data_IF_964077791357
#
_entry.id   IF_964077791357
#
_cell.length_a   1.000
_cell.length_b   1.000
_cell.length_c   1.000
_cell.angle_alpha   90.00
_cell.angle_beta   90.00
_cell.angle_gamma   90.00
#
_symmetry.space_group_name_H-M   'P 1'
#
loop_
_entity.id
_entity.type
_entity.pdbx_description
1 polymer ?
#
# COMPACT_ATOMS: atom_id res chain seq x y z
N UNK A 1 -7.00 -1.55 69.41
CA UNK A 1 -7.15 -2.20 67.69
C UNK A 1 -6.52 -0.97 66.80
N UNK A 2 -5.52 -0.59 66.74
CA UNK A 2 -4.86 0.29 65.01
C UNK A 2 -4.04 -0.07 64.81
N UNK A 3 -3.08 -1.18 64.99
CA UNK A 3 -2.08 -1.45 64.83
C UNK A 3 -1.61 -2.99 64.35
N UNK A 4 -2.74 -3.52 63.92
CA UNK A 4 -2.78 -4.80 63.03
C UNK A 4 -3.29 -4.84 61.62
N UNK A 5 -3.87 -3.56 61.45
CA UNK A 5 -4.22 -3.27 59.66
C UNK A 5 -3.17 -2.74 58.95
N UNK A 6 -2.29 -2.29 58.90
CA UNK A 6 -0.98 -1.78 58.64
C UNK A 6 0.11 -2.39 58.31
N UNK A 7 -0.09 -3.89 58.50
CA UNK A 7 0.97 -4.81 58.20
C UNK A 7 0.35 -5.91 57.18
N UNK A 8 -0.57 -6.14 56.88
CA UNK A 8 -0.97 -6.70 55.60
C UNK A 8 -1.17 -5.88 54.63
N UNK A 9 -0.96 -4.23 54.65
CA UNK A 9 -1.14 -3.78 53.50
C UNK A 9 0.15 -3.48 52.85
N UNK A 10 1.53 -3.86 53.28
CA UNK A 10 2.98 -3.78 53.43
C UNK A 10 3.42 -4.60 52.49
N UNK A 11 2.46 -6.28 52.60
CA UNK A 11 3.00 -7.34 52.59
C UNK A 11 2.25 -7.92 51.15
N UNK A 12 1.43 -7.14 50.70
CA UNK A 12 0.90 -7.34 49.46
C UNK A 12 1.19 -6.18 48.35
N UNK A 13 1.84 -5.65 48.59
CA UNK A 13 2.60 -4.53 47.55
C UNK A 13 4.16 -5.11 47.12
N UNK A 14 4.81 -6.11 48.34
CA UNK A 14 6.25 -6.57 47.42
C UNK A 14 6.11 -7.93 46.72
N UNK A 15 5.01 -8.73 46.14
CA UNK A 15 4.93 -10.00 45.84
C UNK A 15 4.75 -9.75 43.92
N UNK A 16 4.94 -8.81 44.12
CA UNK A 16 4.87 -9.15 41.94
C UNK A 16 6.03 -8.07 41.74
N UNK A 17 6.68 -8.13 42.45
CA UNK A 17 8.36 -7.82 42.38
C UNK A 17 9.70 -8.21 42.31
N UNK A 18 9.36 -9.77 42.33
CA UNK A 18 10.55 -10.11 42.03
C UNK A 18 10.31 -11.75 41.21
N UNK A 19 10.59 -11.46 40.04
CA UNK A 19 11.03 -13.06 39.03
C UNK A 19 11.90 -12.73 37.89
N UNK A 20 13.50 -12.54 38.22
CA UNK A 20 14.28 -13.00 37.30
C UNK A 20 14.58 -11.89 36.06
N UNK A 21 15.48 -11.20 36.28
CA UNK A 21 16.67 -10.67 35.79
C UNK A 21 17.12 -12.26 35.05
N UNK A 22 16.51 -12.51 33.86
CA UNK A 22 17.26 -13.67 32.82
C UNK A 22 18.27 -12.36 31.92
N UNK A 23 19.41 -11.76 32.40
CA UNK A 23 20.53 -12.03 31.91
C UNK A 23 20.84 -13.11 30.78
N UNK A 24 20.34 -13.12 29.83
CA UNK A 24 20.80 -14.05 28.58
C UNK A 24 19.85 -14.43 27.47
N UNK A 25 18.76 -13.75 27.60
CA UNK A 25 17.50 -13.94 26.50
C UNK A 25 17.66 -12.85 25.59
N UNK A 26 17.95 -12.81 24.39
CA UNK A 26 18.39 -12.19 23.04
C UNK A 26 16.80 -11.45 23.29
N UNK A 27 16.42 -9.85 23.07
CA UNK A 27 15.14 -8.82 23.43
C UNK A 27 14.28 -9.60 22.44
N UNK A 28 13.48 -9.71 23.66
CA UNK A 28 12.49 -10.17 23.10
C UNK A 28 11.54 -8.62 22.41
N UNK A 29 11.73 -8.57 20.94
CA UNK A 29 11.26 -6.99 20.55
C UNK A 29 10.09 -6.62 20.70
N UNK A 30 9.04 -7.41 21.24
CA UNK A 30 7.77 -6.58 22.08
C UNK A 30 7.35 -7.67 23.35
N UNK A 31 6.73 -7.15 23.56
CA UNK A 31 6.13 -7.69 25.24
C UNK A 31 4.48 -7.54 24.39
N UNK A 32 3.86 -8.53 25.18
CA UNK A 32 2.19 -8.95 24.77
C UNK A 32 1.65 -8.27 26.28
N UNK A 33 0.57 -6.91 25.72
CA UNK A 33 -0.06 -6.34 26.52
C UNK A 33 -1.82 -6.57 26.75
N UNK A 34 -2.06 -6.51 28.14
CA UNK A 34 -2.99 -6.51 28.51
C UNK A 34 -4.21 -5.97 27.70
N UNK A 35 -5.22 -6.24 26.59
CA UNK A 35 -5.84 -5.06 26.25
C UNK A 35 -7.39 -4.57 26.85
N UNK A 36 -7.39 -3.74 26.53
CA UNK A 36 -8.46 -2.62 27.28
C UNK A 36 -9.94 -3.03 26.61
N UNK A 37 -10.59 -2.04 27.10
CA UNK A 37 -12.21 -2.24 26.92
C UNK A 37 -12.76 -2.88 25.63
N UNK A 38 -12.19 -2.05 24.63
CA UNK A 38 -12.11 -2.30 23.03
C UNK A 38 -10.98 -3.02 22.75
N UNK A 39 -10.39 -4.08 23.12
CA UNK A 39 -9.24 -5.11 22.76
C UNK A 39 -7.97 -4.19 22.38
N UNK A 40 -7.71 -2.23 22.59
CA UNK A 40 -6.79 -1.68 22.82
C UNK A 40 -5.90 -1.99 22.97
N UNK A 41 -4.62 -2.46 21.91
CA UNK A 41 -2.96 -2.61 22.88
C UNK A 41 -2.13 -1.62 22.42
N UNK A 42 -1.04 -1.04 23.41
CA UNK A 42 -0.33 -0.16 22.63
C UNK A 42 0.49 -0.95 21.37
N UNK A 43 0.60 -0.51 19.93
CA UNK A 43 0.79 -0.74 18.66
C UNK A 43 2.20 -1.12 18.38
N UNK A 44 3.11 -0.68 19.84
CA UNK A 44 4.08 -2.00 20.00
C UNK A 44 4.40 -3.48 20.77
N UNK A 45 3.08 -3.50 21.22
CA UNK A 45 2.86 -5.43 22.18
C UNK A 45 3.04 -5.49 20.77
N UNK A 46 3.36 -7.00 20.79
CA UNK A 46 3.14 -8.87 19.94
C UNK A 46 2.09 -8.79 19.32
N UNK A 47 0.58 -8.51 20.52
CA UNK A 47 -0.71 -8.58 20.04
C UNK A 47 -1.46 -7.61 19.65
N UNK A 48 -0.55 -6.55 19.06
CA UNK A 48 -1.14 -5.92 17.64
C UNK A 48 -1.45 -5.89 16.85
N UNK A 49 -2.88 -5.75 16.47
CA UNK A 49 -2.97 -6.19 15.13
C UNK A 49 -3.19 -4.56 14.24
N UNK A 50 -3.29 -3.81 14.68
CA UNK A 50 -3.40 -2.62 13.75
C UNK A 50 -2.39 -1.66 14.28
N UNK A 51 -1.10 -1.05 13.46
CA UNK A 51 -0.30 0.11 13.65
C UNK A 51 -0.90 1.29 13.68
N UNK A 52 -2.17 1.03 13.84
CA UNK A 52 -2.40 3.00 14.22
C UNK A 52 -3.65 2.40 15.37
N UNK A 53 -4.35 3.63 16.38
CA UNK A 53 -5.72 3.01 17.22
C UNK A 53 -6.69 3.26 16.12
N UNK A 54 -7.56 2.33 15.60
CA UNK A 54 -8.62 2.22 14.78
C UNK A 54 -9.62 3.29 15.47
N UNK A 55 -10.13 4.47 14.94
CA UNK A 55 -11.24 5.52 14.92
C UNK A 55 -12.91 4.71 13.69
N UNK A 56 -13.69 4.61 15.41
CA UNK A 56 -15.03 4.02 14.93
C UNK A 56 -15.78 5.17 14.07
N UNK A 57 -15.89 6.67 14.66
CA UNK A 57 -16.60 7.33 13.63
C UNK A 57 -15.85 7.60 11.92
N UNK A 58 -15.03 7.76 11.67
CA UNK A 58 -14.26 7.95 10.61
C UNK A 58 -14.90 6.58 9.69
N UNK A 59 -14.41 5.24 10.42
CA UNK A 59 -14.49 3.83 9.66
C UNK A 59 -15.97 3.97 9.41
N UNK A 60 -17.09 4.22 9.87
CA UNK A 60 -18.32 4.40 10.08
C UNK A 60 -18.64 5.17 8.63
N UNK A 61 -18.16 6.39 8.23
CA UNK A 61 -18.59 7.80 7.31
C UNK A 61 -17.79 6.83 6.03
N UNK A 62 -17.14 6.04 5.92
CA UNK A 62 -16.70 5.69 5.07
C UNK A 62 -17.43 4.37 4.47
N UNK A 63 -17.86 3.76 5.12
CA UNK A 63 -18.85 2.61 5.09
C UNK A 63 -19.83 3.31 4.43
N UNK A 64 -20.61 3.93 5.19
CA UNK A 64 -21.79 4.60 4.73
C UNK A 64 -21.45 5.60 3.15
N UNK A 65 -20.93 6.05 3.28
CA UNK A 65 -20.26 6.96 1.46
C UNK A 65 -20.00 6.13 0.49
N UNK A 66 -18.96 5.05 0.84
CA UNK A 66 -19.27 3.57 -0.17
C UNK A 66 -20.43 2.54 -0.24
N UNK A 67 -21.09 2.55 0.56
CA UNK A 67 -22.72 1.58 0.66
C UNK A 67 -23.31 2.82 -0.54
N UNK A 68 -23.05 3.71 0.17
CA UNK A 68 -24.17 4.62 -0.87
C UNK A 68 -23.71 4.92 -2.57
N UNK A 69 -22.57 5.13 -2.83
CA UNK A 69 -22.04 4.37 -4.44
C UNK A 69 -22.53 3.10 -4.83
N UNK A 70 -22.22 2.30 -3.50
CA UNK A 70 -22.58 0.82 -4.20
C UNK A 70 -23.96 0.93 -5.18
N UNK A 71 -25.06 1.36 -4.20
CA UNK A 71 -26.74 1.80 -4.66
C UNK A 71 -26.60 2.01 -5.46
N UNK A 72 -25.69 3.27 -5.57
CA UNK A 72 -26.08 4.10 -7.04
C UNK A 72 -25.46 3.62 -8.36
N UNK A 73 -24.22 2.86 -8.34
CA UNK A 73 -23.64 2.04 -9.33
C UNK A 73 -24.74 0.69 -9.75
N UNK A 74 -25.60 0.01 -8.47
CA UNK A 74 -26.42 -1.30 -9.05
C UNK A 74 -27.84 -0.62 -9.12
N UNK A 75 -28.31 1.15 -9.10
CA UNK A 75 -28.98 1.56 -9.74
C UNK A 75 -28.77 1.77 -11.32
N UNK A 76 -27.61 2.40 -11.60
CA UNK A 76 -27.44 2.36 -13.25
C UNK A 76 -27.05 1.59 -13.67
N UNK A 77 -26.56 0.24 -12.86
CA UNK A 77 -26.49 -0.51 -14.14
C UNK A 77 -27.88 -0.96 -14.25
N UNK A 78 -28.70 -1.09 -13.86
CA UNK A 78 -30.32 -1.58 -13.97
C UNK A 78 -30.60 -0.69 -14.60
N UNK A 79 -30.22 0.68 -14.44
CA UNK A 79 -31.24 1.49 -15.52
C UNK A 79 -30.24 1.79 -17.54
N UNK A 80 -28.89 1.79 -17.10
CA UNK A 80 -28.35 1.61 -18.51
C UNK A 80 -28.33 0.78 -18.89
N UNK A 81 -28.49 -0.81 -18.32
CA UNK A 81 -28.93 -1.93 -18.71
C UNK A 81 -27.15 -2.35 -19.18
N UNK A 82 -26.03 -1.76 -18.65
CA UNK A 82 -24.79 -2.03 -19.00
C UNK A 82 -24.23 -3.52 -18.08
N UNK A 83 -24.02 -4.30 -18.91
CA UNK A 83 -23.71 -5.65 -18.30
C UNK A 83 -22.26 -5.98 -17.08
N UNK A 84 -21.38 -4.53 -17.85
CA UNK A 84 -20.08 -4.78 -17.59
C UNK A 84 -19.89 -3.56 -16.21
N UNK A 85 -21.25 -3.27 -15.47
CA UNK A 85 -21.45 -2.15 -14.57
C UNK A 85 -21.40 -3.08 -13.10
N UNK A 86 -21.61 -4.34 -13.13
CA UNK A 86 -21.01 -5.26 -12.05
C UNK A 86 -19.63 -5.46 -11.29
N UNK A 87 -18.62 -4.93 -12.62
CA UNK A 87 -17.20 -4.46 -11.97
C UNK A 87 -17.00 -3.61 -11.25
N UNK A 88 -17.85 -2.39 -11.48
CA UNK A 88 -17.61 -1.07 -9.97
C UNK A 88 -18.22 -1.40 -8.99
N UNK A 89 -19.60 -2.66 -9.39
CA UNK A 89 -20.90 -2.73 -8.19
C UNK A 89 -19.83 -3.63 -7.22
N UNK A 90 -19.06 -4.45 -7.72
CA UNK A 90 -18.00 -5.30 -6.88
C UNK A 90 -17.13 -4.61 -6.11
N UNK A 91 -16.23 -3.96 -6.99
CA UNK A 91 -15.28 -2.92 -6.27
C UNK A 91 -15.99 -1.57 -5.01
N UNK A 92 -16.72 -1.15 -5.38
CA UNK A 92 -17.63 -0.31 -4.30
C UNK A 92 -18.55 -1.10 -3.13
N UNK A 93 -18.71 -2.52 -3.27
CA UNK A 93 -19.41 -3.13 -2.38
C UNK A 93 -18.28 -3.92 -1.55
N UNK A 94 -16.87 -4.16 -2.06
CA UNK A 94 -15.72 -4.48 -1.53
C UNK A 94 -15.11 -3.52 -0.42
N UNK A 95 -15.28 -2.50 -1.04
CA UNK A 95 -15.12 -1.30 -0.20
C UNK A 95 -15.80 -0.72 1.21
N UNK A 96 -17.13 -1.07 1.12
CA UNK A 96 -18.10 -1.07 1.95
C UNK A 96 -18.29 -1.86 3.17
N UNK A 97 -17.97 -2.92 2.53
CA UNK A 97 -17.44 -4.86 3.35
C UNK A 97 -16.44 -4.20 4.13
N UNK A 98 -15.18 -3.52 3.78
CA UNK A 98 -13.92 -3.62 4.37
C UNK A 98 -14.18 -2.67 5.55
N UNK A 99 -14.81 -1.20 5.00
CA UNK A 99 -15.26 -0.43 5.99
C UNK A 99 -15.74 -0.86 7.41
N UNK A 100 -17.15 -1.85 6.98
CA UNK A 100 -18.00 -2.33 8.02
C UNK A 100 -17.01 -3.16 8.75
N UNK A 101 -16.45 -3.73 8.49
CA UNK A 101 -15.57 -5.11 8.95
C UNK A 101 -14.61 -3.92 10.25
N UNK A 102 -14.07 -3.13 9.59
CA UNK A 102 -13.48 -1.76 10.21
C UNK A 102 -13.65 -1.36 11.37
N UNK A 103 -14.96 -1.20 11.07
CA UNK A 103 -15.87 -1.03 12.28
C UNK A 103 -15.78 -1.37 13.46
N UNK A 104 -16.61 -2.90 13.10
CA UNK A 104 -16.24 -4.14 13.61
C UNK A 104 -15.00 -4.16 14.87
N UNK A 105 -13.65 -3.81 13.79
CA UNK A 105 -12.23 -3.80 14.68
C UNK A 105 -11.76 -3.34 15.39
N UNK A 106 -12.51 -1.44 15.39
CA UNK A 106 -12.73 -0.20 16.34
C UNK A 106 -12.79 -1.03 17.55
N UNK A 107 -13.82 -1.56 17.28
CA UNK A 107 -14.91 -1.93 18.69
C UNK A 107 -14.01 -3.15 19.54
N UNK A 108 -13.23 -4.40 18.59
CA UNK A 108 -12.55 -5.69 19.07
C UNK A 108 -11.44 -5.31 18.35
N UNK A 109 -10.40 -4.96 18.63
CA UNK A 109 -8.99 -4.83 18.16
C UNK A 109 -7.71 -6.06 18.39
N UNK A 110 -8.51 -6.59 19.10
CA UNK A 110 -7.16 -8.34 19.08
C UNK A 110 -8.12 -9.11 18.18
N UNK A 111 -9.06 -8.68 17.39
CA UNK A 111 -9.78 -9.74 16.60
C UNK A 111 -8.78 -10.08 15.18
N UNK A 112 -7.44 -10.81 15.00
CA UNK A 112 -6.84 -10.44 13.59
C UNK A 112 -7.69 -10.94 12.62
N UNK A 113 -8.93 -11.52 12.49
CA UNK A 113 -9.77 -11.89 11.63
C UNK A 113 -10.17 -10.71 10.91
N UNK A 114 -10.40 -9.70 11.91
CA UNK A 114 -11.10 -8.55 11.21
C UNK A 114 -10.37 -7.57 10.98
N UNK A 115 -9.02 -7.50 11.56
CA UNK A 115 -7.48 -6.61 11.05
C UNK A 115 -7.21 -7.35 9.42
N UNK A 116 -7.32 -8.56 9.54
CA UNK A 116 -6.63 -9.04 7.74
C UNK A 116 -7.76 -8.58 6.88
N UNK A 117 -9.04 -9.58 7.16
CA UNK A 117 -10.40 -9.69 6.23
C UNK A 117 -10.56 -7.67 5.96
N UNK A 118 -10.37 -7.00 6.29
CA UNK A 118 -10.38 -5.45 6.22
C UNK A 118 -9.12 -4.79 5.40
N UNK A 119 -8.40 -5.52 5.48
CA UNK A 119 -6.76 -4.93 4.86
C UNK A 119 -6.84 -6.07 3.63
N UNK A 120 -7.19 -6.88 3.35
CA UNK A 120 -7.62 -7.60 2.30
C UNK A 120 -8.67 -6.94 1.14
N UNK A 121 -9.70 -6.41 1.60
CA UNK A 121 -11.05 -6.30 0.90
C UNK A 121 -10.41 -4.79 0.36
N UNK A 122 -9.68 -4.10 1.77
CA UNK A 122 -9.44 -2.90 1.24
C UNK A 122 -8.21 -2.89 0.07
N UNK A 123 -7.21 -3.25 0.11
CA UNK A 123 -6.26 -3.58 -0.97
C UNK A 123 -6.73 -4.81 -2.24
N UNK A 124 -7.69 -5.19 -2.31
CA UNK A 124 -8.10 -5.61 -3.34
C UNK A 124 -9.28 -5.07 -4.03
N UNK A 125 -10.26 -4.35 -3.75
CA UNK A 125 -10.99 -3.45 -4.35
C UNK A 125 -10.58 -2.16 -5.49
N UNK A 126 -9.65 -1.82 -4.81
CA UNK A 126 -8.79 -0.91 -6.06
C UNK A 126 -9.01 -1.54 -7.28
N UNK A 127 -8.30 -2.50 -7.41
CA UNK A 127 -8.36 -3.71 -8.47
C UNK A 127 -9.41 -3.58 -9.51
N UNK A 128 -10.55 -3.72 -8.67
CA UNK A 128 -12.19 -3.79 -9.33
C UNK A 128 -12.11 -2.11 -10.13
N UNK A 129 -11.88 -1.46 -9.31
CA UNK A 129 -12.13 -0.14 -9.50
C UNK A 129 -11.62 0.29 -10.77
N UNK A 130 -9.71 -0.02 -11.06
CA UNK A 130 -9.39 -0.07 -12.20
C UNK A 130 -9.65 -0.35 -13.37
N UNK A 131 -10.05 -1.90 -13.08
CA UNK A 131 -10.53 -2.96 -14.06
C UNK A 131 -11.65 -2.31 -14.89
N UNK A 132 -12.83 -1.89 -14.03
CA UNK A 132 -13.83 -1.02 -14.39
C UNK A 132 -13.30 0.36 -15.20
N UNK A 133 -12.51 0.93 -15.01
CA UNK A 133 -12.05 2.36 -15.66
C UNK A 133 -11.31 1.75 -17.29
N UNK A 134 -10.64 1.04 -17.22
CA UNK A 134 -9.84 0.12 -18.14
C UNK A 134 -10.71 -0.47 -19.16
N UNK A 135 -12.20 -0.69 -18.95
CA UNK A 135 -13.20 -1.59 -19.48
C UNK A 135 -14.10 -0.35 -20.38
N UNK A 136 -14.08 0.82 -19.27
CA UNK A 136 -14.97 1.80 -19.64
C UNK A 136 -14.23 2.69 -20.85
N UNK A 137 -13.19 2.84 -20.89
CA UNK A 137 -11.47 3.72 -22.00
C UNK A 137 -12.09 2.84 -22.80
N UNK A 138 -11.93 1.43 -23.12
CA UNK A 138 -12.14 0.92 -24.15
C UNK A 138 -12.98 0.98 -24.66
N UNK A 139 -14.10 0.76 -24.65
CA UNK A 139 -15.47 1.00 -25.19
C UNK A 139 -15.60 2.70 -25.41
N UNK A 140 -15.30 3.84 -24.52
CA UNK A 140 -15.22 5.13 -25.01
C UNK A 140 -13.94 4.98 -26.45
N UNK A 141 -13.16 4.50 -26.21
CA UNK A 141 -12.41 4.89 -27.25
C UNK A 141 -12.63 4.13 -28.60
N UNK A 142 -13.80 2.51 -28.90
CA UNK A 142 -14.39 1.87 -29.41
C UNK A 142 -15.35 3.14 -30.16
N UNK A 143 -16.55 3.65 -29.25
CA UNK A 143 -17.44 4.56 -29.86
C UNK A 143 -16.90 5.66 -30.47
N UNK A 144 -15.74 6.51 -30.02
CA UNK A 144 -15.35 7.99 -30.36
C UNK A 144 -13.84 7.45 -32.11
N UNK A 145 -13.57 6.83 -32.24
CA UNK A 145 -12.67 6.76 -32.71
C UNK A 145 -13.20 5.24 -34.14
N UNK A 146 -13.47 5.53 -35.13
CA UNK A 146 -14.16 4.40 -35.76
C UNK A 146 -13.27 3.46 -36.76
N UNK A 147 -12.34 4.14 -37.00
CA UNK A 147 -11.32 3.71 -37.67
C UNK A 147 -10.20 2.74 -36.14
N UNK A 148 -10.26 2.54 -35.22
CA UNK A 148 -9.83 1.83 -34.45
C UNK A 148 -7.71 1.45 -34.30
N UNK A 149 -7.64 2.63 -35.13
CA UNK A 149 -6.28 2.10 -35.76
C UNK A 149 -5.98 3.86 -35.03
N UNK A 150 -5.05 3.46 -33.62
CA UNK A 150 -4.23 4.37 -32.82
C UNK A 150 -2.98 3.14 -32.09
N UNK A 151 -2.13 2.96 -32.98
CA UNK A 151 -0.20 1.72 -33.01
C UNK A 151 -1.24 0.75 -32.77
N UNK A 152 -2.43 0.14 -31.09
CA UNK A 152 -2.53 -0.39 -30.45
C UNK A 152 -4.36 -1.16 -30.40
N UNK A 153 -4.84 -1.42 -30.33
CA UNK A 153 -6.16 -1.81 -29.72
C UNK A 153 -6.38 -1.31 -27.94
N UNK A 154 -7.40 -0.66 -28.30
CA UNK A 154 -8.20 0.01 -26.83
C UNK A 154 -8.01 -1.12 -25.60
N UNK A 155 -8.42 -2.18 -25.87
CA UNK A 155 -8.60 -3.52 -25.07
C UNK A 155 -7.23 -4.12 -25.02
N UNK A 156 -6.07 -4.20 -25.55
CA UNK A 156 -4.65 -4.51 -25.58
C UNK A 156 -4.39 -3.69 -24.52
N UNK A 157 -4.67 -2.27 -24.69
CA UNK A 157 -3.97 -1.31 -23.33
C UNK A 157 -4.41 -1.32 -22.04
N UNK A 158 -5.92 -1.72 -21.94
CA UNK A 158 -6.19 -2.18 -20.72
C UNK A 158 -5.58 -3.43 -20.07
N UNK A 159 -5.41 -4.05 -20.79
CA UNK A 159 -5.08 -5.89 -20.55
C UNK A 159 -3.40 -5.19 -19.74
N UNK A 160 -3.03 -4.50 -20.79
CA UNK A 160 -1.64 -4.08 -19.68
C UNK A 160 -1.38 -3.76 -18.44
N UNK A 161 -2.67 -2.52 -18.38
CA UNK A 161 -2.67 -1.95 -17.04
C UNK A 161 -3.33 -2.84 -15.56
N UNK A 162 -3.83 -3.44 -16.33
CA UNK A 162 -4.64 -4.52 -15.66
C UNK A 162 -3.43 -5.85 -15.29
N UNK A 163 -2.79 -6.01 -15.79
CA UNK A 163 -1.40 -6.70 -15.91
C UNK A 163 -0.59 -6.05 -14.59
N UNK A 164 0.05 -4.72 -15.24
CA UNK A 164 0.94 -4.04 -13.96
C UNK A 164 -0.12 -4.11 -12.69
N UNK A 165 -1.19 -3.67 -11.96
CA UNK A 165 -1.80 -3.18 -11.05
C UNK A 165 -1.50 -4.69 -10.49
N UNK A 166 -1.85 -5.96 -11.30
CA UNK A 166 -1.23 -7.34 -10.52
C UNK A 166 -0.26 -7.84 -10.05
N UNK A 167 1.02 -7.27 -10.95
CA UNK A 167 1.96 -7.40 -10.55
C UNK A 167 2.38 -6.22 -9.21
N UNK A 168 2.00 -5.17 -9.14
CA UNK A 168 2.12 -4.08 -8.26
C UNK A 168 1.29 -4.63 -7.08
N UNK A 169 0.13 -5.15 -6.87
CA UNK A 169 -0.65 -6.04 -5.76
C UNK A 169 0.11 -7.09 -5.36
N UNK A 170 1.09 -8.04 -6.01
CA UNK A 170 1.90 -9.02 -5.58
C UNK A 170 3.09 -8.10 -4.63
N UNK A 171 3.33 -7.58 -5.23
CA UNK A 171 4.68 -6.85 -4.73
C UNK A 171 4.15 -6.18 -3.31
N UNK A 172 2.97 -5.48 -3.18
CA UNK A 172 2.30 -5.00 -1.78
C UNK A 172 1.94 -6.43 -0.75
N UNK A 173 1.27 -7.43 -1.57
CA UNK A 173 0.92 -8.46 -0.38
C UNK A 173 2.43 -9.27 -0.06
N UNK A 174 3.41 -9.19 -0.70
CA UNK A 174 4.46 -9.79 -0.49
C UNK A 174 5.30 -8.65 0.92
N UNK A 175 5.17 -7.51 0.84
CA UNK A 175 6.15 -6.28 1.67
C UNK A 175 4.42 -6.26 3.02
N UNK A 176 3.50 -6.57 2.27
CA UNK A 176 2.77 -6.81 3.60
C UNK A 176 2.88 -7.69 4.04
N UNK A 177 2.82 -8.64 4.20
CA UNK A 177 3.05 -10.38 4.72
C UNK A 177 4.52 -10.15 5.34
N UNK A 178 5.75 -9.80 5.11
CA UNK A 178 6.81 -9.15 5.61
C UNK A 178 6.75 -8.24 6.70
N UNK A 179 6.20 -7.16 6.79
CA UNK A 179 5.82 -5.87 7.44
C UNK A 179 4.78 -6.69 8.65
N UNK A 180 4.68 -8.12 9.33
CA UNK A 180 3.76 -8.85 10.36
C UNK A 180 4.15 -8.90 11.21
N UNK A 181 4.06 -8.04 12.42
CA UNK A 181 3.93 -7.98 13.86
C UNK A 181 4.62 -9.76 13.98
N UNK A 182 6.06 -9.94 14.49
CA UNK A 182 6.32 -10.82 14.71
C UNK A 182 7.87 -11.19 14.30
N UNK A 183 8.22 -10.49 13.25
CA UNK A 183 9.61 -10.39 12.41
C UNK A 183 10.53 -9.56 13.04
N UNK A 184 11.89 -9.79 12.63
CA UNK A 184 12.89 -8.78 13.06
C UNK A 184 12.20 -7.21 12.47
N UNK A 185 12.44 -6.09 13.55
CA UNK A 185 12.57 -4.85 12.81
C UNK A 185 13.12 -4.64 11.78
N UNK A 186 14.25 -5.32 11.03
CA UNK A 186 15.05 -5.31 9.79
C UNK A 186 14.11 -5.59 9.03
N UNK A 187 13.24 -6.40 9.29
CA UNK A 187 12.76 -7.34 8.05
C UNK A 187 11.25 -6.79 7.99
N UNK A 188 10.60 -6.48 9.25
CA UNK A 188 9.37 -5.24 8.66
C UNK A 188 9.76 -4.28 8.28
N UNK A 189 10.67 -3.81 8.31
CA UNK A 189 11.05 -2.27 7.77
C UNK A 189 11.38 -2.58 5.78
N UNK A 190 11.75 -3.34 5.88
CA UNK A 190 11.83 -3.81 4.20
C UNK A 190 10.80 -4.47 4.13
N UNK A 191 9.53 -4.88 4.29
CA UNK A 191 8.80 -4.86 3.95
C UNK A 191 7.76 -3.69 3.86
N UNK A 192 7.58 -2.73 4.94
CA UNK A 192 7.04 -1.47 4.59
C UNK A 192 7.71 -0.99 2.59
N UNK A 193 9.16 -1.14 2.97
CA UNK A 193 9.67 -0.28 2.02
C UNK A 193 9.44 -1.16 0.80
N UNK A 194 8.93 -2.15 0.44
CA UNK A 194 8.73 -3.12 -0.61
C UNK A 194 6.77 -2.95 -0.81
N UNK A 195 6.28 -2.73 0.30
CA UNK A 195 5.04 -2.00 0.08
C UNK A 195 5.14 -0.78 -0.33
N UNK A 196 5.96 -0.21 -0.11
CA UNK A 196 5.85 1.00 -0.64
C UNK A 196 5.61 1.53 -2.12
N UNK A 197 7.22 0.66 -2.24
CA UNK A 197 7.35 0.50 -3.80
C UNK A 197 6.18 0.17 -4.37
N UNK A 198 5.43 -0.70 -4.28
CA UNK A 198 4.36 -1.23 -5.38
C UNK A 198 3.36 -0.79 -5.03
N UNK A 199 3.14 0.61 -3.78
CA UNK A 199 1.94 1.75 -4.08
C UNK A 199 2.31 2.94 -5.33
N UNK A 200 3.73 2.89 -5.22
CA UNK A 200 4.45 3.60 -5.93
C UNK A 200 4.48 3.39 -7.31
N UNK A 201 4.76 2.41 -7.38
CA UNK A 201 4.79 1.73 -8.98
C UNK A 201 3.31 1.90 -9.46
N UNK A 202 2.13 1.72 -8.72
CA UNK A 202 1.13 1.47 -8.97
C UNK A 202 0.39 2.94 -9.59
N UNK A 203 0.75 4.07 -8.68
CA UNK A 203 0.38 5.07 -8.82
C UNK A 203 1.37 5.54 -10.25
N UNK A 204 2.11 5.41 -10.35
CA UNK A 204 3.07 5.39 -11.85
C UNK A 204 2.43 5.19 -13.22
N UNK A 205 1.94 4.00 -12.87
CA UNK A 205 0.64 3.65 -14.25
C UNK A 205 -0.69 4.10 -14.31
N UNK A 206 -0.88 4.48 -12.92
CA UNK A 206 -2.30 5.33 -13.44
C UNK A 206 -2.22 6.78 -14.02
N UNK A 207 -1.02 7.14 -13.53
CA UNK A 207 -0.51 8.70 -14.12
C UNK A 207 -0.27 8.28 -16.02
N UNK A 208 0.19 7.31 -15.99
CA UNK A 208 0.82 7.41 -17.69
C UNK A 208 -1.13 6.23 -18.14
N UNK A 209 -2.09 6.11 -17.64
CA UNK A 209 -3.10 5.46 -18.10
C UNK A 209 -4.25 6.63 -18.29
N UNK A 210 -3.63 7.74 -17.35
CA UNK A 210 -4.39 9.54 -17.08
C UNK A 210 -3.69 10.27 -18.69
N UNK A 211 -3.08 10.17 -18.57
CA UNK A 211 -2.20 11.02 -19.86
C UNK A 211 -2.77 10.37 -21.56
N UNK A 212 -2.46 9.29 -21.11
CA UNK A 212 -3.07 8.53 -22.41
C UNK A 212 -4.47 8.59 -22.99
N UNK A 213 -5.36 8.55 -21.92
CA UNK A 213 -7.05 8.98 -21.56
C UNK A 213 -7.11 10.41 -22.48
N UNK A 214 -6.17 11.39 -21.88
CA UNK A 214 -6.57 12.50 -22.00
C UNK A 214 -5.89 13.22 -23.90
N UNK A 215 -4.45 12.26 -24.21
CA UNK A 215 -4.44 12.11 -25.67
C UNK A 215 -5.13 11.56 -26.60
N UNK A 216 -6.37 10.37 -25.93
CA UNK A 216 -7.24 9.99 -27.25
C UNK A 216 -8.04 10.84 -26.99
N UNK A 217 -8.80 11.56 -26.13
CA UNK A 217 -9.99 12.27 -26.23
C UNK A 217 -9.55 13.46 -27.42
N UNK A 218 -8.16 14.27 -27.02
CA UNK A 218 -8.14 14.78 -27.58
C UNK A 218 -8.04 14.66 -29.00
N UNK A 219 -6.71 13.50 -29.46
CA UNK A 219 -7.40 13.28 -30.94
C UNK A 219 -8.30 12.56 -31.20
N UNK A 220 -9.80 12.14 -30.75
CA UNK A 220 -10.51 11.65 -31.26
C UNK A 220 -11.92 12.20 -32.11
N UNK A 221 -11.80 13.62 -32.86
CA UNK A 221 -12.10 14.27 -33.58
C UNK A 221 -11.41 14.33 -34.80
N UNK A 222 -9.96 13.47 -35.04
CA UNK A 222 -9.12 13.68 -35.81
C UNK A 222 -8.45 14.71 -36.16
N UNK A 223 -7.31 14.67 -36.85
CA UNK A 223 -6.57 15.74 -37.80
C UNK A 223 -7.04 17.24 -38.21
N UNK A 224 -8.70 16.85 -39.29
CA UNK A 224 -8.96 17.93 -39.56
C UNK A 224 -9.33 19.17 -38.69
N UNK A 225 -9.39 20.19 -39.47
CA UNK A 225 -9.55 21.73 -39.18
C UNK A 225 -10.95 21.80 -38.35
N UNK A 226 -11.84 20.81 -38.60
CA UNK A 226 -13.35 20.59 -37.73
C UNK A 226 -12.63 19.80 -35.96
N UNK A 227 -11.67 19.57 -35.59
CA UNK A 227 -11.25 19.40 -34.09
C UNK A 227 -10.43 20.73 -33.92
N UNK A 228 -11.02 21.50 -32.88
CA UNK A 228 -10.57 23.05 -32.46
C UNK A 228 -9.24 22.40 -31.23
N UNK A 229 -9.88 21.13 -30.84
CA UNK A 229 -8.61 21.27 -29.41
C UNK A 229 -7.33 21.16 -29.96
N UNK A 230 -6.64 19.87 -31.22
CA UNK A 230 -5.18 20.66 -31.09
C UNK A 230 -4.55 21.74 -32.14
N UNK A 231 -5.64 22.40 -32.89
CA UNK A 231 -5.59 23.42 -33.35
C UNK A 231 -5.73 24.62 -32.66
N UNK A 232 -5.96 24.50 -31.22
CA UNK A 232 -6.32 26.22 -30.54
C UNK A 232 -5.39 25.62 -29.51
N UNK A 233 -4.35 26.70 -29.51
CA UNK A 233 -3.25 26.71 -28.64
C UNK A 233 -3.84 26.56 -26.67
N UNK A 234 -4.62 27.42 -26.45
CA UNK A 234 -5.45 27.32 -25.12
C UNK A 234 -5.62 26.03 -24.45
N UNK A 235 -5.80 24.81 -25.19
CA UNK A 235 -6.10 23.63 -24.75
C UNK A 235 -4.83 22.73 -24.55
N UNK A 236 -3.22 23.62 -25.46
CA UNK A 236 -2.24 22.82 -24.98
C UNK A 236 -1.38 23.72 -23.68
N UNK A 237 -2.05 24.61 -23.81
CA UNK A 237 -1.60 25.38 -22.79
C UNK A 237 -2.49 25.01 -21.34
N UNK A 238 -3.81 24.41 -21.46
CA UNK A 238 -4.62 24.00 -20.06
C UNK A 238 -4.62 22.46 -20.00
N UNK A 239 -4.16 21.78 -21.01
CA UNK A 239 -4.37 20.39 -20.91
C UNK A 239 -2.67 19.70 -20.20
N UNK A 240 -1.89 20.51 -20.94
CA UNK A 240 -0.29 19.91 -20.66
C UNK A 240 0.58 20.87 -20.04
N UNK A 241 0.57 22.33 -20.38
CA UNK A 241 1.70 23.13 -19.54
C UNK A 241 0.94 23.45 -18.47
N UNK A 242 -0.16 23.36 -18.04
CA UNK A 242 -0.69 24.44 -16.76
C UNK A 242 -0.53 23.36 -15.83
N UNK A 243 -0.77 21.70 -15.82
CA UNK A 243 -0.40 20.61 -14.82
C UNK A 243 1.06 20.69 -14.74
N UNK A 244 1.54 21.15 -16.06
CA UNK A 244 2.88 20.62 -15.53
C UNK A 244 3.69 22.02 -14.76
N UNK A 245 2.99 22.95 -15.24
CA UNK A 245 3.55 24.41 -14.40
C UNK A 245 2.84 24.10 -12.94
N UNK A 246 1.46 23.98 -12.35
CA UNK A 246 1.38 23.77 -11.16
C UNK A 246 1.96 22.86 -10.68
N UNK A 247 2.19 21.79 -11.12
CA UNK A 247 3.33 20.52 -10.65
C UNK A 247 4.85 21.42 -9.63
N UNK A 248 5.01 21.92 -11.07
CA UNK A 248 6.76 23.07 -10.80
C UNK A 248 6.42 24.10 -9.83
N UNK A 249 5.25 24.47 -9.66
CA UNK A 249 4.75 25.53 -8.48
C UNK A 249 4.75 24.93 -7.17
N UNK A 250 4.25 23.77 -7.37
CA UNK A 250 4.22 22.98 -6.02
C UNK A 250 5.66 22.41 -5.46
N UNK A 251 6.08 21.90 -6.30
CA UNK A 251 7.78 21.53 -6.16
C UNK A 251 8.70 22.86 -5.72
N UNK A 252 8.40 23.91 -6.47
CA UNK A 252 9.13 25.30 -5.93
C UNK A 252 8.52 25.62 -4.53
N UNK A 253 7.40 25.61 -4.11
CA UNK A 253 6.66 26.01 -2.96
C UNK A 253 7.21 25.22 -1.72
N UNK A 254 6.94 23.60 -2.43
CA UNK A 254 7.34 22.43 -1.03
C UNK A 254 8.80 22.22 -1.69
N UNK A 255 9.42 22.73 -1.71
CA UNK A 255 11.02 21.91 -2.10
C UNK A 255 11.68 20.98 -1.33
N UNK A 256 11.45 19.86 -1.80
CA UNK A 256 12.12 18.70 -1.23
C UNK A 256 13.15 18.88 -0.34
N UNK A 257 14.23 19.48 -0.50
CA UNK A 257 15.47 20.34 0.17
C UNK A 257 14.96 20.62 1.48
N UNK A 258 13.49 21.52 2.07
CA UNK A 258 13.18 21.95 3.26
C UNK A 258 12.94 20.71 3.96
N UNK A 259 12.51 19.71 3.52
CA UNK A 259 12.45 18.38 4.54
C UNK A 259 13.33 17.39 4.14
N UNK A 260 14.23 17.17 3.47
CA UNK A 260 15.31 16.40 3.14
C UNK A 260 16.63 17.21 4.12
N UNK A 261 16.07 17.41 5.45
CA UNK A 261 17.27 17.66 5.88
C UNK A 261 18.06 17.08 7.02
N UNK A 262 19.41 16.20 6.82
CA UNK A 262 20.66 15.61 7.92
C UNK A 262 21.60 15.24 6.89
N UNK A 263 21.85 14.04 7.80
CA UNK A 263 23.54 13.57 7.11
C UNK A 263 23.17 12.12 5.92
N UNK A 264 21.86 11.54 5.98
CA UNK A 264 21.65 10.65 5.11
C UNK A 264 20.61 11.48 3.89
N UNK A 265 20.08 12.58 3.82
CA UNK A 265 19.17 13.45 2.92
C UNK A 265 19.82 13.35 1.41
N UNK A 266 21.54 13.09 1.49
CA UNK A 266 22.03 13.18 0.44
C UNK A 266 22.96 11.48 -0.39
N UNK A 267 22.91 11.04 -1.26
CA UNK A 267 23.45 9.83 -1.32
C UNK A 267 24.82 9.85 -1.16
N UNK A 268 25.25 8.67 -0.32
CA UNK A 268 26.86 8.90 0.28
C UNK A 268 27.59 9.00 -1.77
N UNK A 269 28.47 9.30 -1.30
CA UNK A 269 29.27 9.76 -2.61
C UNK A 269 30.97 8.89 -2.18
N UNK A 270 30.29 7.57 -2.49
CA UNK A 270 31.21 6.52 -2.52
C UNK A 270 32.15 6.60 -3.62
N UNK A 271 33.81 6.73 -3.77
CA UNK A 271 34.54 6.78 -4.96
C UNK A 271 34.62 5.45 -5.37
N UNK A 272 35.02 5.84 -6.73
CA UNK A 272 35.13 4.00 -7.56
C UNK A 272 35.81 3.01 -7.37
N UNK A 273 37.05 3.89 -6.32
CA UNK A 273 37.86 2.74 -6.00
C UNK A 273 37.21 1.76 -4.34
N UNK A 274 36.48 2.48 -3.72
CA UNK A 274 35.56 2.09 -2.81
C UNK A 274 34.42 1.42 -2.98
N UNK A 275 33.59 1.05 -4.08
CA UNK A 275 32.59 0.95 -4.91
C UNK A 275 33.32 -0.39 -5.16
N UNK A 276 34.19 -0.45 -5.98
CA UNK A 276 35.20 -1.82 -6.08
C UNK A 276 35.22 -2.50 -5.06
N UNK A 277 35.75 -2.20 -4.04
CA UNK A 277 36.33 -2.69 -2.81
C UNK A 277 35.42 -3.18 -2.00
N UNK A 278 34.19 -2.56 -1.63
CA UNK A 278 32.59 -3.20 -1.41
C UNK A 278 32.19 -4.03 -2.35
N UNK A 279 32.69 -4.02 -3.98
CA UNK A 279 31.92 -5.32 -4.49
C UNK A 279 33.10 -6.38 -4.30
N UNK A 280 33.93 -6.14 -3.93
CA UNK A 280 35.04 -7.36 -4.03
C UNK A 280 34.89 -7.85 -2.60
N UNK A 281 34.44 -7.81 -1.26
CA UNK A 281 34.35 -7.74 -0.13
C UNK A 281 33.18 -8.94 -0.37
N UNK A 282 31.76 -8.26 -0.85
CA UNK A 282 30.76 -8.92 -1.16
C UNK A 282 30.94 -10.13 -2.01
N UNK A 283 31.70 -10.17 -2.79
CA UNK A 283 32.05 -11.59 -3.67
C UNK A 283 33.00 -12.43 -2.99
N UNK A 284 33.60 -12.17 -2.02
CA UNK A 284 34.43 -13.42 -0.65
C UNK A 284 33.38 -13.29 0.11
N UNK A 285 32.98 -12.82 0.44
CA UNK A 285 31.69 -13.32 1.66
C UNK A 285 30.97 -14.01 1.14
N UNK A 286 30.23 -14.16 -0.29
CA UNK A 286 29.44 -14.73 -0.90
C UNK A 286 30.03 -16.14 -0.58
N UNK A 287 31.98 -16.20 -1.58
CA UNK A 287 32.19 -17.04 -2.28
C UNK A 287 32.59 -17.90 -0.46
N UNK A 288 32.68 -17.46 0.67
CA UNK A 288 33.17 -18.02 2.09
C UNK A 288 31.81 -18.75 2.69
N UNK A 289 30.28 -18.08 2.05
CA UNK A 289 29.22 -18.28 2.82
C UNK A 289 28.81 -20.46 2.25
N UNK A 290 29.07 -19.53 0.66
CA UNK A 290 29.20 -21.26 -0.10
C UNK A 290 30.00 -21.99 0.88
N UNK A 291 31.57 -21.82 0.59
CA UNK A 291 32.42 -23.02 1.49
C UNK A 291 32.26 -23.44 2.26
N UNK A 292 31.66 -22.78 3.54
CA UNK A 292 31.45 -23.26 4.40
C UNK A 292 29.97 -23.95 4.60
N UNK A 293 29.12 -23.78 3.44
CA UNK A 293 27.75 -24.45 3.66
C UNK A 293 28.13 -26.05 2.59
N UNK A 294 29.27 -25.88 1.93
CA UNK A 294 29.51 -27.14 1.28
C UNK A 294 30.46 -28.06 2.44
N UNK A 295 31.56 -27.10 3.64
CA UNK A 295 32.08 -27.66 4.55
C UNK A 295 30.80 -28.56 5.43
N UNK A 296 30.07 -27.65 5.96
CA UNK A 296 28.88 -28.53 6.94
C UNK A 296 28.24 -29.56 5.95
N UNK A 297 27.31 -29.18 4.78
CA UNK A 297 27.19 -30.77 4.07
C UNK A 297 28.77 -31.95 4.00
N UNK A 298 29.13 -31.46 4.02
CA UNK A 298 30.26 -32.63 3.77
C UNK A 298 30.71 -33.30 5.60
N UNK A 299 30.24 -32.74 6.74
CA UNK A 299 30.70 -32.79 7.65
C UNK A 299 29.24 -34.14 7.99
N UNK A 300 28.00 -33.24 7.45
CA UNK A 300 26.44 -34.15 7.73
C UNK A 300 26.66 -35.34 7.34
N UNK A 301 27.52 -35.38 5.96
CA UNK A 301 27.66 -36.81 5.24
C UNK A 301 28.85 -37.96 5.97
N UNK A 302 29.69 -37.39 6.87
CA UNK A 302 30.70 -38.43 7.41
C UNK A 302 30.37 -38.87 9.02
N UNK A 303 29.01 -39.01 9.02
CA UNK A 303 28.68 -39.83 10.21
C UNK A 303 27.03 -40.51 9.86
#
# INVERSE_FOLDING_TARGET
>A
MATLHNLVATATTQLLATRSDDEDAPPTWCVSAVPGPNGNVPVSACNAYYNYDPQFAPSLAVAIIFGVITVIHIVEAFLYKKKYSWVIIMGSLWETIAFAIHCLGTKDQQVSAYSVAWTLLFLLAPLWINAYAYMTFARMVQYWHPEQKVFLKAKTIGMWFVLADIISFIIQAAGGVMASPGNDPDYIKRGLDIYTGGTALQQFFIFIFIRIMFRIVEFAKGFGPENPIPFNEVYIYALDVFPMMVALLILAVFHPGRFLIGPDSEFPKISRKEKKAIKMMRREEKKAAKRGIVDSEASSTRY
#
